data_IF_767559719708
#
_entry.id   IF_767559719708
#
_cell.length_a   1.000
_cell.length_b   1.000
_cell.length_c   1.000
_cell.angle_alpha   90.00
_cell.angle_beta   90.00
_cell.angle_gamma   90.00
#
_symmetry.space_group_name_H-M   'P 1'
#
loop_
_entity.id
_entity.type
_entity.pdbx_description
1 polymer ?
#
# COMPACT_ATOMS: atom_id res chain seq x y z
N UNK A 1 13.14 -4.23 13.52
CA UNK A 1 13.62 -3.87 12.22
C UNK A 1 13.88 -4.53 11.44
N UNK A 2 13.58 -4.45 10.46
CA UNK A 2 13.87 -5.43 9.37
C UNK A 2 15.50 -5.46 8.30
N UNK A 3 16.08 -6.02 8.75
CA UNK A 3 17.55 -5.90 8.67
C UNK A 3 17.94 -6.46 7.08
N UNK A 4 16.75 -6.74 6.27
CA UNK A 4 17.08 -6.75 4.73
C UNK A 4 15.36 -7.13 4.28
N UNK A 5 14.91 -5.73 4.09
CA UNK A 5 13.70 -5.70 3.44
C UNK A 5 13.62 -6.46 1.77
N UNK A 6 14.52 -6.52 0.78
CA UNK A 6 14.65 -7.03 -0.11
C UNK A 6 14.14 -8.71 0.52
N UNK A 7 14.95 -9.55 1.77
CA UNK A 7 15.14 -10.62 1.57
C UNK A 7 12.98 -11.01 1.63
N UNK A 8 12.26 -9.62 2.91
CA UNK A 8 11.01 -10.36 3.06
C UNK A 8 10.10 -10.37 1.56
N UNK A 9 10.20 -9.12 0.79
CA UNK A 9 9.99 -9.06 -0.44
C UNK A 9 10.02 -10.38 -1.20
N UNK A 10 11.76 -10.72 -1.46
CA UNK A 10 11.78 -12.10 -2.15
C UNK A 10 10.65 -13.32 -1.42
N UNK A 11 10.93 -13.80 0.26
CA UNK A 11 10.24 -14.62 0.64
C UNK A 11 8.81 -14.56 -0.17
N UNK A 12 8.11 -13.52 0.31
CA UNK A 12 6.46 -12.71 -0.23
C UNK A 12 6.18 -13.19 -1.34
N UNK A 13 6.88 -12.93 -2.56
CA UNK A 13 6.72 -13.25 -4.03
C UNK A 13 7.05 -15.18 -4.00
N UNK A 14 7.95 -15.45 -3.31
CA UNK A 14 7.75 -16.79 -3.48
C UNK A 14 6.79 -18.20 -2.38
N UNK A 15 6.07 -17.30 -1.69
CA UNK A 15 5.28 -17.72 -1.52
C UNK A 15 3.11 -17.39 -1.99
N UNK A 16 3.95 -16.08 -2.87
CA UNK A 16 2.72 -16.03 -3.46
C UNK A 16 2.73 -17.03 -4.50
N UNK A 17 3.77 -16.95 -5.17
CA UNK A 17 3.86 -17.85 -6.22
C UNK A 17 3.24 -19.16 -6.02
N UNK A 18 3.73 -19.88 -4.84
CA UNK A 18 3.39 -21.20 -4.36
C UNK A 18 2.25 -21.31 -3.89
N UNK A 19 1.48 -20.62 -3.15
CA UNK A 19 -0.02 -20.70 -2.76
C UNK A 19 -0.78 -20.48 -4.32
N UNK A 20 -0.68 -19.46 -4.89
CA UNK A 20 -1.16 -19.48 -6.10
C UNK A 20 -1.22 -20.46 -7.23
N UNK A 21 0.05 -21.18 -7.48
CA UNK A 21 0.52 -22.40 -7.97
C UNK A 21 -0.37 -23.75 -7.27
N UNK A 22 -0.65 -23.76 -6.36
CA UNK A 22 -1.31 -24.76 -5.38
C UNK A 22 -2.80 -24.53 -5.62
N UNK A 23 -3.12 -23.33 -5.50
CA UNK A 23 -4.85 -22.97 -5.29
C UNK A 23 -5.22 -23.74 -7.12
N UNK A 24 -4.28 -23.23 -7.99
CA UNK A 24 -4.36 -23.34 -9.56
C UNK A 24 -4.67 -24.94 -9.89
N UNK A 25 -4.13 -25.88 -9.08
CA UNK A 25 -4.25 -27.17 -9.31
C UNK A 25 -3.65 -27.71 -10.35
N UNK A 26 -2.03 -26.69 -10.97
CA UNK A 26 -1.42 -27.56 -11.85
C UNK A 26 -1.51 -26.70 -13.33
N UNK A 27 -3.44 -26.07 -13.56
CA UNK A 27 -3.48 -25.30 -14.74
C UNK A 27 -3.00 -23.60 -14.92
N UNK A 28 -2.05 -23.64 -15.83
CA UNK A 28 -1.41 -22.44 -16.40
C UNK A 28 -2.12 -21.17 -16.38
N UNK A 29 -3.04 -21.28 -17.33
CA UNK A 29 -4.62 -20.50 -16.85
C UNK A 29 -4.97 -19.71 -15.85
N UNK A 30 -5.22 -20.77 -15.21
CA UNK A 30 -5.79 -20.69 -13.60
C UNK A 30 -4.87 -19.60 -13.03
N UNK A 31 -3.73 -20.19 -12.87
CA UNK A 31 -2.37 -19.66 -12.08
C UNK A 31 -2.45 -18.60 -12.59
N UNK A 32 -2.04 -18.32 -13.75
CA UNK A 32 -1.62 -16.79 -14.33
C UNK A 32 -2.94 -15.89 -13.69
N UNK A 33 -4.00 -16.50 -13.64
CA UNK A 33 -5.49 -15.39 -13.28
C UNK A 33 -5.25 -14.99 -12.13
N UNK A 34 -4.87 -16.29 -10.97
CA UNK A 34 -4.59 -15.57 -9.39
C UNK A 34 -3.76 -15.13 -9.57
N UNK A 35 -2.04 -14.97 -9.99
CA UNK A 35 -1.33 -14.58 -9.34
C UNK A 35 -1.19 -12.91 -9.77
N UNK A 36 -2.22 -12.93 -11.16
CA UNK A 36 -2.58 -11.58 -11.69
C UNK A 36 -3.38 -10.65 -10.72
N UNK A 37 -4.65 -11.34 -9.86
CA UNK A 37 -5.40 -11.55 -9.62
C UNK A 37 -4.97 -10.63 -8.00
N UNK A 38 -4.05 -11.74 -7.13
CA UNK A 38 -3.04 -11.31 -5.74
C UNK A 38 -2.39 -10.06 -6.78
N UNK A 39 -1.81 -9.78 -7.19
CA UNK A 39 -1.08 -8.68 -7.74
C UNK A 39 -1.68 -7.14 -7.45
N UNK A 40 -2.86 -7.49 -8.08
CA UNK A 40 -3.52 -6.06 -8.44
C UNK A 40 -3.81 -5.97 -6.75
N UNK A 41 -4.50 -6.85 -6.06
CA UNK A 41 -5.35 -6.53 -4.80
C UNK A 41 -4.27 -6.21 -3.87
N UNK A 42 -2.91 -6.70 -4.12
CA UNK A 42 -1.94 -5.64 -2.84
C UNK A 42 -1.15 -4.39 -3.39
N UNK A 43 -1.26 -4.11 -4.83
CA UNK A 43 -1.27 -2.70 -4.92
C UNK A 43 -2.50 -1.72 -4.87
N UNK A 44 -4.17 -2.47 -5.19
CA UNK A 44 -4.94 -1.72 -4.90
C UNK A 44 -4.81 -1.58 -2.65
N UNK A 45 -3.93 -2.34 -2.13
CA UNK A 45 -3.86 -1.91 -0.82
C UNK A 45 -2.92 -0.85 -0.62
N UNK A 46 -1.83 -0.69 -1.61
CA UNK A 46 -0.55 0.19 -1.47
C UNK A 46 -1.30 1.26 -1.80
N UNK A 47 -1.96 1.39 -3.00
CA UNK A 47 -1.45 2.62 -3.50
C UNK A 47 -3.73 3.28 -2.50
N UNK A 48 -4.28 2.76 -1.98
CA UNK A 48 -5.41 3.36 -1.03
C UNK A 48 -4.84 3.00 0.05
N UNK A 49 -3.83 2.67 0.84
CA UNK A 49 -3.02 2.79 2.14
C UNK A 49 -2.06 4.60 1.62
N UNK A 50 -1.56 4.56 0.26
CA UNK A 50 -0.75 5.87 0.46
C UNK A 50 -1.83 7.13 0.15
N UNK A 51 -3.00 6.84 -0.85
CA UNK A 51 -3.71 7.75 -0.60
C UNK A 51 -4.49 8.18 0.43
N UNK A 52 -4.78 7.14 1.82
CA UNK A 52 -5.65 7.92 2.94
C UNK A 52 -4.30 8.52 3.77
N UNK A 53 -2.71 8.11 3.59
CA UNK A 53 -1.60 8.44 4.74
C UNK A 53 -0.87 9.66 4.21
N UNK A 54 -0.63 9.64 2.53
CA UNK A 54 -0.27 10.81 2.36
C UNK A 54 -0.97 12.02 2.28
N UNK A 55 -2.37 11.90 2.39
CA UNK A 55 -3.28 12.93 2.89
C UNK A 55 -3.85 13.57 1.58
N UNK A 56 -3.55 12.84 0.71
CA UNK A 56 -4.41 13.27 -0.49
C UNK A 56 -5.24 13.85 -0.67
N UNK A 57 -6.81 13.32 0.23
CA UNK A 57 -8.07 14.52 0.42
C UNK A 57 -7.67 15.30 1.56
N UNK A 58 -6.65 15.30 2.41
CA UNK A 58 -6.48 16.60 3.26
C UNK A 58 -6.16 17.77 2.48
N UNK A 59 -4.72 17.35 1.96
CA UNK A 59 -4.61 18.40 0.34
C UNK A 59 -6.05 19.42 -0.77
N UNK A 60 -6.77 17.43 -0.87
CA UNK A 60 -7.74 18.03 -1.95
C UNK A 60 -8.65 19.17 -1.25
N UNK A 61 -9.37 18.45 -0.12
CA UNK A 61 -10.15 19.44 0.71
C UNK A 61 -9.28 20.72 1.09
N UNK A 62 -7.93 20.98 0.78
CA UNK A 62 -7.29 22.37 1.36
C UNK A 62 -7.78 22.94 -0.26
N UNK A 63 -7.20 22.53 -1.36
CA UNK A 63 -7.72 23.06 -2.27
C UNK A 63 -8.59 23.07 -2.84
N UNK A 64 -9.86 22.37 -2.45
CA UNK A 64 -11.12 22.88 -3.07
C UNK A 64 -12.12 24.07 -2.02
N UNK A 65 -11.43 23.63 -0.47
CA UNK A 65 -11.39 25.11 0.74
C UNK A 65 -10.93 26.20 -0.17
N UNK A 66 -10.21 26.72 -0.69
CA UNK A 66 -9.30 27.54 -1.25
C UNK A 66 -10.01 27.61 -2.84
N UNK A 67 -10.65 27.51 -3.39
CA UNK A 67 -11.45 27.26 -4.21
C UNK A 67 -12.99 28.05 -4.33
N UNK A 68 -13.17 28.06 -3.28
CA UNK A 68 -14.49 28.56 -2.49
C UNK A 68 -14.11 30.16 -2.46
N UNK A 69 -14.71 31.02 -2.84
CA UNK A 69 -14.42 32.82 -2.30
C UNK A 69 -15.37 32.87 -1.02
N UNK A 70 -15.21 32.03 0.30
CA UNK A 70 -16.02 32.78 1.36
C UNK A 70 -15.32 33.47 1.89
N UNK A 71 -14.95 34.72 1.63
CA UNK A 71 -14.79 36.07 2.48
C UNK A 71 -14.98 35.88 4.09
N UNK A 72 -14.20 35.77 4.76
CA UNK A 72 -14.53 35.88 6.19
C UNK A 72 -14.31 34.58 6.91
N UNK A 73 -13.05 34.28 7.34
CA UNK A 73 -12.74 34.30 8.38
C UNK A 73 -11.18 33.06 8.76
N UNK A 74 -10.28 34.17 9.29
CA UNK A 74 -9.14 33.61 9.48
C UNK A 74 -8.38 33.35 10.68
N UNK A 75 -9.09 33.50 11.64
CA UNK A 75 -9.56 32.64 12.98
C UNK A 75 -9.62 31.82 13.83
N UNK A 76 -9.56 30.77 13.58
CA UNK A 76 -9.92 29.38 14.30
C UNK A 76 -9.37 28.19 14.15
N UNK A 77 -8.15 27.77 13.90
CA UNK A 77 -7.67 26.39 14.26
C UNK A 77 -6.80 26.22 14.75
N UNK A 78 -6.28 26.35 16.45
CA UNK A 78 -5.52 26.41 16.97
C UNK A 78 -5.80 24.75 17.47
N UNK A 79 -4.90 23.91 16.26
CA UNK A 79 -4.68 22.72 16.90
C UNK A 79 -4.09 22.61 18.34
N UNK A 80 -4.42 22.71 19.58
CA UNK A 80 -3.95 22.12 20.60
C UNK A 80 -3.46 20.43 20.38
N UNK A 81 -2.25 20.52 20.12
CA UNK A 81 -1.87 19.03 20.13
C UNK A 81 -2.06 18.76 21.63
N UNK A 82 -2.62 17.89 22.24
CA UNK A 82 -2.98 17.26 23.11
C UNK A 82 -1.31 16.95 23.78
N UNK A 83 -0.26 18.05 24.48
CA UNK A 83 0.70 17.86 25.14
C UNK A 83 1.00 16.56 26.00
N UNK A 84 0.63 14.87 25.41
CA UNK A 84 0.18 13.97 26.17
C UNK A 84 1.61 13.20 26.12
N UNK A 85 2.91 13.59 26.23
CA UNK A 85 3.85 13.13 26.43
C UNK A 85 3.99 12.16 27.62
N UNK A 86 3.80 10.72 26.97
CA UNK A 86 4.82 9.58 27.63
C UNK A 86 4.27 8.45 26.80
N UNK A 87 4.37 7.75 25.71
CA UNK A 87 4.49 6.62 25.03
C UNK A 87 3.36 6.25 24.25
N UNK A 88 2.55 6.93 24.02
CA UNK A 88 1.46 6.87 22.23
C UNK A 88 1.81 7.36 21.39
N UNK A 89 2.77 8.77 21.61
CA UNK A 89 3.40 9.21 20.18
C UNK A 89 4.31 8.63 19.91
N UNK A 90 4.79 7.53 20.50
CA UNK A 90 6.16 6.82 20.13
C UNK A 90 5.54 5.58 19.46
N UNK A 91 4.47 4.98 19.98
CA UNK A 91 3.73 4.23 19.47
C UNK A 91 2.96 3.80 18.43
N UNK A 92 2.30 5.54 18.04
CA UNK A 92 2.24 6.13 16.64
C UNK A 92 3.13 5.88 15.78
N UNK A 93 4.46 6.71 15.92
CA UNK A 93 5.36 7.15 15.20
C UNK A 93 5.80 5.60 14.77
N UNK A 94 5.54 4.22 15.62
CA UNK A 94 6.21 2.92 15.18
C UNK A 94 5.33 2.27 14.22
N UNK A 95 4.15 2.32 14.90
CA UNK A 95 3.17 2.11 13.92
C UNK A 95 2.95 2.86 12.37
N UNK A 96 3.31 3.89 12.14
CA UNK A 96 3.27 4.64 11.58
C UNK A 96 4.66 4.32 10.17
N UNK A 97 5.62 3.90 11.09
CA UNK A 97 6.80 3.18 10.34
C UNK A 97 6.58 1.89 10.15
N UNK A 98 6.01 0.59 10.75
CA UNK A 98 5.41 -0.38 10.15
C UNK A 98 4.27 -0.31 8.96
N UNK A 99 3.65 0.47 9.14
CA UNK A 99 2.67 0.36 8.09
C UNK A 99 3.13 1.02 6.84
N UNK A 100 4.29 1.86 6.75
CA UNK A 100 4.92 2.04 5.68
C UNK A 100 5.85 1.11 5.15
N UNK A 101 6.03 0.44 6.26
CA UNK A 101 7.08 -0.75 5.62
C UNK A 101 6.12 -1.84 5.09
N UNK A 102 4.75 -2.09 5.49
CA UNK A 102 3.79 -2.88 4.86
C UNK A 102 3.26 -2.42 3.28
N UNK A 103 2.71 -1.05 3.39
CA UNK A 103 2.42 -0.41 1.75
C UNK A 103 3.01 -0.66 0.89
N UNK A 104 4.95 -0.47 1.33
CA UNK A 104 5.59 -0.60 0.13
C UNK A 104 6.00 -2.17 -0.28
N UNK A 105 6.14 -3.15 0.59
CA UNK A 105 5.97 -4.56 0.68
C UNK A 105 4.98 -4.95 0.00
N UNK A 106 3.71 -4.67 -0.18
CA UNK A 106 2.55 -4.83 -0.86
C UNK A 106 3.11 -3.95 -2.54
N UNK A 107 3.44 -3.20 -2.49
CA UNK A 107 3.64 -2.26 -3.75
C UNK A 107 4.93 -3.62 -4.36
N UNK A 108 5.84 -3.49 -4.22
CA UNK A 108 6.96 -4.42 -4.87
C UNK A 108 6.26 -6.06 -5.07
N UNK A 109 5.62 -6.21 -3.72
CA UNK A 109 5.15 -7.76 -4.21
C UNK A 109 3.96 -7.77 -5.52
N UNK A 110 3.20 -7.09 -5.34
CA UNK A 110 2.22 -6.95 -6.00
C UNK A 110 2.49 -6.37 -7.20
N UNK A 111 3.29 -5.59 -7.93
CA UNK A 111 3.94 -4.84 -8.78
C UNK A 111 4.73 -6.40 -10.01
N UNK A 112 5.49 -7.05 -8.51
CA UNK A 112 6.05 -8.00 -9.38
C UNK A 112 5.36 -9.66 -9.75
N UNK A 113 4.18 -9.54 -9.00
CA UNK A 113 3.18 -10.79 -9.34
C UNK A 113 2.41 -10.42 -10.53
N UNK A 114 1.69 -8.55 -10.41
CA UNK A 114 1.53 -8.57 -11.84
C UNK A 114 2.63 -8.41 -13.10
N UNK A 115 3.78 -8.18 -13.26
CA UNK A 115 4.80 -8.50 -13.87
C UNK A 115 5.06 -9.64 -14.39
N UNK A 116 5.34 -10.16 -13.42
CA UNK A 116 5.10 -12.27 -13.43
C UNK A 116 3.60 -12.88 -14.49
N UNK A 117 2.76 -12.13 -14.12
CA UNK A 117 1.71 -12.96 -14.68
C UNK A 117 1.60 -12.65 -16.25
N UNK A 118 1.95 -11.04 -16.83
CA UNK A 118 2.30 -10.72 -18.26
C UNK A 118 3.31 -11.45 -19.02
N UNK A 119 4.54 -11.64 -18.20
CA UNK A 119 5.29 -12.61 -18.59
C UNK A 119 5.28 -13.84 -19.05
N UNK A 120 4.57 -14.44 -18.10
CA UNK A 120 3.59 -15.70 -18.12
C UNK A 120 2.91 -16.47 -19.54
N UNK A 121 1.78 -14.80 -19.30
CA UNK A 121 0.96 -14.76 -20.89
C UNK A 121 1.77 -15.23 -21.84
N UNK A 122 2.94 -13.88 -21.88
CA UNK A 122 3.39 -13.85 -23.22
C UNK A 122 4.45 -14.86 -23.64
N UNK A 123 4.84 -15.70 -22.31
CA UNK A 123 5.32 -17.21 -22.63
C UNK A 123 5.14 -18.09 -23.24
N UNK A 124 3.07 -18.07 -22.96
CA UNK A 124 1.97 -18.83 -23.21
C UNK A 124 1.95 -19.09 -24.23
N UNK A 125 1.77 -17.58 -25.20
CA UNK A 125 0.95 -16.86 -26.58
C UNK A 125 1.90 -17.65 -27.53
#
# INVERSE_FOLDING_TARGET
>A
MLKNRTLWCFVLILISLGATYALARGQWVEWINHLFTAGIILLVIAGSYTVIRGGFFNVFARGLKQLKPTGRSRSEYGFEEPLDGTGKEERDRQRKRQAKSVAFVCLIVGLADTALSYVLIWLLL
#
